data_IF_828246829693
#
_entry.id   IF_828246829693
#
_cell.length_a   1.000
_cell.length_b   1.000
_cell.length_c   1.000
_cell.angle_alpha   90.00
_cell.angle_beta   90.00
_cell.angle_gamma   90.00
#
_symmetry.space_group_name_H-M   'P 1'
#
loop_
_entity.id
_entity.type
_entity.pdbx_description
1 polymer ?
#
# COMPACT_ATOMS: atom_id res chain seq x y z
N UNK A 1 -29.02 2.72 -12.41
CA UNK A 1 -28.14 1.54 -12.56
C UNK A 1 -26.77 1.26 -11.66
N UNK A 2 -26.64 0.55 -9.83
CA UNK A 2 -26.36 0.17 -8.95
C UNK A 2 -24.96 0.98 -9.48
N UNK A 3 -24.18 2.10 -9.37
CA UNK A 3 -22.49 2.07 -9.70
C UNK A 3 -21.80 0.96 -9.55
N UNK A 4 -21.26 0.46 -10.72
CA UNK A 4 -20.40 -0.45 -10.67
C UNK A 4 -18.99 -0.41 -9.40
N UNK A 5 -19.39 -1.47 -8.70
CA UNK A 5 -18.36 -1.11 -7.30
C UNK A 5 -17.10 -1.15 -7.55
N UNK A 6 -16.34 0.03 -7.70
CA UNK A 6 -14.70 -0.01 -8.19
C UNK A 6 -14.19 -0.91 -6.92
N UNK A 7 -13.61 -1.98 -7.29
CA UNK A 7 -12.74 -2.97 -6.24
C UNK A 7 -11.65 -1.78 -5.79
N UNK A 8 -11.25 -2.47 -4.58
CA UNK A 8 -9.51 -2.02 -3.75
C UNK A 8 -9.23 -2.81 -4.58
N UNK A 9 -8.00 -2.12 -5.05
CA UNK A 9 -6.46 -2.82 -5.65
C UNK A 9 -5.79 -3.56 -4.28
N UNK A 10 -5.27 -4.05 -4.74
CA UNK A 10 -3.83 -4.30 -3.37
C UNK A 10 -2.80 -3.76 -4.11
N UNK A 11 -1.87 -3.24 -2.82
CA UNK A 11 -0.93 -2.11 -2.59
C UNK A 11 0.37 -2.86 -2.25
N UNK A 12 1.59 -2.51 -3.21
CA UNK A 12 2.96 -2.78 -1.87
C UNK A 12 3.25 -0.89 -1.74
N UNK A 13 3.62 -0.73 -0.35
CA UNK A 13 4.18 0.51 -0.20
C UNK A 13 5.41 0.23 0.92
N UNK A 14 5.90 1.53 0.60
CA UNK A 14 7.84 1.18 1.37
C UNK A 14 7.19 1.94 2.67
N UNK A 15 7.99 1.17 3.85
CA UNK A 15 7.70 1.54 4.89
C UNK A 15 9.21 1.84 5.73
N UNK A 16 9.46 2.44 7.04
CA UNK A 16 10.51 2.79 7.70
C UNK A 16 9.58 2.31 8.73
N UNK A 17 10.81 1.95 9.81
CA UNK A 17 10.09 1.60 11.01
C UNK A 17 11.17 2.25 12.05
N UNK A 18 10.44 3.47 12.61
CA UNK A 18 11.38 4.38 13.71
C UNK A 18 11.64 3.81 14.69
N UNK A 19 12.55 4.00 15.93
CA UNK A 19 13.53 3.97 16.66
C UNK A 19 12.00 3.10 18.00
N UNK A 20 10.72 4.03 18.09
CA UNK A 20 10.01 3.54 18.98
C UNK A 20 9.15 2.50 17.90
N UNK A 21 9.39 1.25 17.08
CA UNK A 21 8.85 0.64 16.46
C UNK A 21 7.72 0.97 15.60
N UNK A 22 7.14 2.04 15.45
CA UNK A 22 6.23 2.96 14.60
C UNK A 22 6.43 2.68 13.36
N UNK A 23 5.46 2.41 12.31
CA UNK A 23 5.61 2.01 10.88
C UNK A 23 5.10 3.79 10.48
N UNK A 24 5.57 4.05 9.42
CA UNK A 24 5.84 5.48 8.71
C UNK A 24 5.94 5.16 7.07
N UNK A 25 4.85 5.36 6.00
CA UNK A 25 5.27 5.55 4.87
C UNK A 25 5.78 5.67 4.24
N UNK A 26 6.85 5.71 3.28
CA UNK A 26 7.61 6.83 2.61
C UNK A 26 7.36 7.26 1.07
N UNK A 27 6.52 6.86 1.12
CA UNK A 27 5.75 7.54 -0.34
C UNK A 27 5.61 6.73 -1.54
N UNK A 28 6.20 5.90 -1.43
CA UNK A 28 6.66 4.80 -2.93
C UNK A 28 5.63 3.74 -2.95
N UNK A 29 4.33 3.73 -3.62
CA UNK A 29 2.98 3.07 -3.77
C UNK A 29 3.24 2.43 -5.33
N UNK A 30 3.20 1.14 -5.02
CA UNK A 30 3.05 -0.19 -6.01
C UNK A 30 1.70 -0.62 -6.27
N UNK A 31 0.99 -0.35 -6.81
CA UNK A 31 -0.29 -0.77 -6.93
C UNK A 31 -0.33 -2.10 -8.08
N UNK A 32 -1.12 -3.32 -7.49
CA UNK A 32 -1.21 -4.59 -8.30
C UNK A 32 -2.28 -4.34 -9.58
N UNK A 33 -1.66 -4.57 -10.35
CA UNK A 33 -1.99 -5.01 -12.02
C UNK A 33 -3.42 -5.66 -11.70
N UNK A 34 -3.46 -6.87 -10.91
CA UNK A 34 -4.20 -7.71 -10.33
C UNK A 34 -4.69 -8.59 -8.96
N UNK A 35 -5.52 -7.94 -8.32
CA UNK A 35 -5.94 -8.64 -7.45
C UNK A 35 -5.46 -9.78 -7.14
N UNK A 36 -4.74 -10.52 -5.68
CA UNK A 36 -4.75 -11.53 -6.06
C UNK A 36 -5.62 -12.52 -5.67
N UNK A 37 -5.46 -13.86 -6.68
CA UNK A 37 -6.79 -14.75 -5.86
C UNK A 37 -6.65 -15.88 -5.08
N UNK A 38 -5.69 -15.47 -4.10
CA UNK A 38 -5.55 -16.14 -2.24
C UNK A 38 -4.29 -14.91 -1.50
N UNK A 39 -4.32 -15.16 -0.60
CA UNK A 39 -3.38 -14.39 0.41
C UNK A 39 -2.85 -15.89 1.14
N UNK A 40 -1.60 -16.60 0.98
CA UNK A 40 -1.17 -17.57 2.47
C UNK A 40 -0.29 -16.90 3.09
N UNK A 41 -0.75 -17.04 4.46
CA UNK A 41 -0.12 -15.93 5.46
C UNK A 41 -0.13 -17.27 6.58
N UNK A 42 1.24 -17.60 7.28
CA UNK A 42 1.85 -18.31 7.83
C UNK A 42 2.18 -18.41 9.00
N UNK A 43 1.93 -18.83 10.31
CA UNK A 43 2.63 -18.05 11.82
C UNK A 43 3.16 -19.85 12.06
N UNK A 44 4.53 -19.45 12.59
CA UNK A 44 5.26 -20.41 13.10
C UNK A 44 5.56 -19.82 14.60
N UNK A 45 5.46 -20.66 15.52
CA UNK A 45 5.82 -20.50 16.60
C UNK A 45 7.37 -21.21 17.38
N UNK A 46 8.49 -20.34 17.61
CA UNK A 46 9.53 -21.00 18.13
C UNK A 46 9.42 -21.62 19.63
N UNK A 47 9.69 -23.02 19.86
CA UNK A 47 9.81 -23.57 21.44
C UNK A 47 10.66 -24.14 21.54
N UNK A 48 11.49 -23.66 22.96
CA UNK A 48 12.56 -23.89 23.28
C UNK A 48 12.44 -25.25 24.40
N UNK A 49 13.11 -26.56 24.54
CA UNK A 49 12.82 -27.45 25.62
C UNK A 49 11.45 -28.16 25.92
N UNK A 50 11.59 -29.42 25.97
CA UNK A 50 10.69 -30.13 26.41
C UNK A 50 11.29 -32.15 25.54
N UNK A 51 12.44 -32.15 25.63
CA UNK A 51 13.21 -33.49 24.95
C UNK A 51 13.61 -34.56 25.88
N UNK A 52 13.27 -34.00 27.24
CA UNK A 52 13.40 -34.53 28.55
C UNK A 52 12.21 -35.71 28.76
N UNK A 53 12.61 -37.23 28.98
CA UNK A 53 12.28 -38.06 29.50
C UNK A 53 11.66 -37.31 31.49
N UNK A 54 10.46 -36.07 31.50
CA UNK A 54 10.06 -36.16 32.67
C UNK A 54 9.77 -34.90 33.22
N UNK A 55 9.09 -34.59 32.04
CA UNK A 55 7.86 -33.46 32.00
C UNK A 55 8.26 -31.74 32.38
N UNK A 56 9.30 -31.29 31.86
CA UNK A 56 9.48 -30.09 31.87
C UNK A 56 8.63 -29.26 31.25
N UNK A 57 8.18 -28.03 31.48
CA UNK A 57 7.76 -27.02 31.39
C UNK A 57 8.19 -26.61 29.75
N UNK A 58 7.59 -26.62 28.72
CA UNK A 58 7.53 -26.18 27.23
C UNK A 58 8.16 -24.46 27.68
N UNK A 59 9.31 -24.00 27.60
CA UNK A 59 9.19 -23.20 27.75
C UNK A 59 9.69 -22.21 26.00
N UNK A 60 8.35 -21.01 26.29
CA UNK A 60 8.18 -20.53 24.88
C UNK A 60 9.40 -19.64 24.90
N UNK A 61 9.99 -19.55 23.65
CA UNK A 61 11.23 -18.41 23.55
C UNK A 61 11.03 -17.46 22.98
N UNK A 62 9.87 -16.65 22.60
CA UNK A 62 9.16 -15.67 22.21
C UNK A 62 9.73 -15.05 20.87
N UNK A 63 10.55 -15.70 20.12
CA UNK A 63 10.18 -15.56 18.63
C UNK A 63 9.33 -16.27 17.90
N UNK A 64 7.97 -15.81 17.61
CA UNK A 64 7.17 -16.07 16.83
C UNK A 64 7.28 -15.71 15.18
N UNK A 65 7.43 -16.13 13.85
CA UNK A 65 7.64 -15.49 12.68
C UNK A 65 6.14 -15.87 12.13
N UNK A 66 5.72 -14.97 10.90
CA UNK A 66 4.73 -14.78 10.40
C UNK A 66 5.41 -14.44 9.03
N UNK A 67 5.04 -15.40 8.17
CA UNK A 67 4.94 -15.06 6.61
C UNK A 67 4.02 -14.92 5.55
N UNK A 68 3.85 -14.31 4.41
CA UNK A 68 2.83 -13.96 3.81
C UNK A 68 3.96 -14.68 2.42
N UNK A 69 3.01 -15.17 1.90
CA UNK A 69 3.09 -15.60 0.16
C UNK A 69 2.25 -15.24 -0.98
N UNK A 70 2.40 -14.36 -1.67
CA UNK A 70 1.25 -13.89 -2.54
C UNK A 70 1.78 -14.21 -4.30
N UNK A 71 0.48 -14.41 -4.92
CA UNK A 71 1.12 -14.84 -6.32
C UNK A 71 0.79 -12.94 -6.93
N UNK A 72 1.48 -12.58 -8.00
CA UNK A 72 1.32 -11.05 -8.42
C UNK A 72 1.02 -11.72 -10.00
N UNK A 73 0.29 -10.99 -10.98
CA UNK A 73 0.14 -11.11 -12.26
C UNK A 73 0.39 -9.82 -12.77
N UNK A 74 1.65 -9.64 -13.73
CA UNK A 74 1.58 -8.73 -14.48
C UNK A 74 1.34 -9.15 -16.11
N UNK A 75 1.09 -8.18 -16.63
CA UNK A 75 0.80 -8.36 -18.32
C UNK A 75 0.60 -7.05 -18.77
N UNK A 76 1.18 -7.10 -20.14
CA UNK A 76 1.48 -5.46 -20.66
C UNK A 76 0.19 -5.15 -21.88
N UNK A 77 -0.44 -6.59 -22.33
CA UNK A 77 -1.60 -6.90 -23.41
C UNK A 77 -2.59 -6.61 -23.10
N UNK A 78 -2.70 -6.22 -22.24
CA UNK A 78 -3.91 -5.69 -21.72
C UNK A 78 -4.56 -4.55 -22.43
N UNK A 79 -5.97 -4.11 -22.24
CA UNK A 79 -6.53 -2.73 -22.78
C UNK A 79 -5.93 -1.44 -22.55
N UNK A 80 -5.49 -1.65 -21.00
CA UNK A 80 -5.10 -0.51 -20.29
C UNK A 80 -3.98 -0.83 -19.38
N UNK A 81 -2.43 -1.20 -19.74
CA UNK A 81 -1.59 -1.29 -19.16
C UNK A 81 -1.27 -0.81 -17.96
N UNK A 82 -0.58 -0.66 -16.99
CA UNK A 82 -0.37 0.56 -15.81
C UNK A 82 0.96 1.06 -16.99
N UNK A 83 1.03 2.42 -16.93
CA UNK A 83 2.07 3.20 -17.57
C UNK A 83 3.23 3.47 -17.07
N UNK A 84 4.50 3.46 -17.61
CA UNK A 84 5.44 3.42 -16.89
C UNK A 84 6.58 4.41 -17.81
N UNK A 85 6.90 5.59 -17.16
CA UNK A 85 7.43 6.94 -17.20
C UNK A 85 6.78 7.16 -18.74
N UNK A 86 5.73 7.66 -18.65
CA UNK A 86 3.95 8.11 -19.49
C UNK A 86 4.23 7.08 -20.42
N UNK A 87 4.62 6.00 -21.01
CA UNK A 87 4.39 5.21 -21.61
C UNK A 87 3.99 4.19 -21.56
N UNK A 88 3.02 3.17 -22.52
CA UNK A 88 2.82 1.82 -22.39
C UNK A 88 3.99 0.87 -21.72
N UNK A 89 4.22 0.38 -21.53
CA UNK A 89 5.41 -0.59 -21.58
C UNK A 89 5.66 -1.74 -22.65
N UNK A 90 6.54 -2.20 -23.02
CA UNK A 90 6.91 -2.73 -24.33
C UNK A 90 7.71 -4.41 -23.76
N UNK A 91 7.66 -4.39 -22.87
CA UNK A 91 8.54 -5.52 -21.56
C UNK A 91 8.12 -5.40 -19.90
N UNK A 92 7.10 -6.64 -19.85
CA UNK A 92 6.53 -6.45 -18.64
C UNK A 92 7.38 -6.48 -17.37
N UNK A 93 8.94 -6.64 -17.68
CA UNK A 93 9.92 -6.47 -16.97
C UNK A 93 9.85 -5.29 -16.47
N UNK A 94 9.80 -3.91 -17.06
CA UNK A 94 9.26 -2.52 -16.35
C UNK A 94 8.58 -2.55 -15.48
N UNK A 95 7.46 -3.56 -15.38
CA UNK A 95 6.10 -3.56 -13.97
C UNK A 95 6.78 -4.09 -12.88
N UNK A 96 7.26 -5.51 -12.99
CA UNK A 96 7.98 -6.03 -11.99
C UNK A 96 9.30 -5.45 -11.53
N UNK A 97 9.94 -4.98 -12.49
CA UNK A 97 11.21 -4.36 -11.92
C UNK A 97 10.64 -2.99 -10.61
N UNK A 98 9.73 -2.75 -10.41
CA UNK A 98 8.90 -1.52 -9.07
C UNK A 98 8.63 -2.67 -8.04
N UNK A 99 8.09 -4.23 -7.71
CA UNK A 99 8.45 -4.87 -7.00
C UNK A 99 9.79 -5.65 -6.87
N UNK A 100 10.52 -5.47 -7.65
CA UNK A 100 11.99 -6.19 -7.21
C UNK A 100 12.76 -5.04 -6.62
N UNK A 101 12.18 -3.18 -6.73
CA UNK A 101 12.98 -2.36 -5.76
C UNK A 101 12.62 -3.37 -4.24
N UNK A 102 11.74 -3.68 -3.61
CA UNK A 102 12.06 -3.80 -2.50
C UNK A 102 13.01 -5.17 -2.06
N UNK A 103 13.49 -5.68 -3.38
CA UNK A 103 14.50 -6.47 -2.36
C UNK A 103 15.64 -5.84 -2.84
N UNK A 104 16.04 -4.57 -3.22
CA UNK A 104 17.18 -3.91 -3.06
C UNK A 104 17.86 -3.66 -1.89
N UNK A 105 18.57 -4.14 -1.40
CA UNK A 105 19.05 -3.50 0.04
C UNK A 105 19.53 -1.49 -0.07
N UNK A 106 18.89 -0.53 0.77
CA UNK A 106 19.61 0.58 0.85
C UNK A 106 20.92 0.60 1.68
N UNK A 107 21.68 1.49 1.35
CA UNK A 107 22.98 1.93 2.18
C UNK A 107 22.17 2.70 3.28
N UNK A 108 22.53 2.88 4.44
CA UNK A 108 22.23 3.59 5.88
C UNK A 108 23.01 3.37 6.24
N UNK A 109 23.86 4.58 6.33
CA UNK A 109 25.21 4.81 6.93
C UNK A 109 26.53 4.43 6.19
N UNK A 110 27.04 2.58 7.50
CA UNK A 110 28.19 1.88 6.51
C UNK A 110 27.46 0.52 6.68
N UNK A 111 26.11 0.69 6.47
CA UNK A 111 25.34 -0.85 6.28
C UNK A 111 24.32 -0.81 5.30
N UNK A 112 24.01 -2.19 5.23
CA UNK A 112 22.90 -2.50 3.96
C UNK A 112 21.68 -3.23 4.57
N UNK A 113 20.51 -1.89 4.59
CA UNK A 113 19.59 -2.32 5.03
C UNK A 113 18.45 -3.02 4.27
N UNK A 114 17.79 -4.01 4.43
CA UNK A 114 16.47 -4.22 3.87
C UNK A 114 15.61 -3.34 4.07
N UNK A 115 14.53 -3.13 3.17
CA UNK A 115 13.83 -1.93 2.47
C UNK A 115 12.16 -2.74 3.48
N UNK A 116 12.15 -1.65 4.26
CA UNK A 116 10.05 -2.27 4.84
C UNK A 116 9.33 -2.03 3.56
N UNK A 117 8.54 -3.28 3.66
CA UNK A 117 7.11 -3.25 2.61
C UNK A 117 6.15 -3.64 3.17
N UNK A 118 4.98 -2.52 3.21
CA UNK A 118 3.68 -2.87 3.37
C UNK A 118 2.70 -3.67 2.69
N UNK A 119 2.33 -4.93 2.32
CA UNK A 119 1.02 -5.06 1.61
C UNK A 119 0.03 -4.90 2.29
N UNK A 120 -1.00 -4.33 1.43
CA UNK A 120 -2.28 -3.42 1.94
C UNK A 120 -3.45 -3.99 0.69
N UNK A 121 -4.18 -4.47 1.47
CA UNK A 121 -5.54 -5.08 0.64
C UNK A 121 -6.54 -4.62 1.55
N UNK A 122 -7.44 -3.80 1.05
CA UNK A 122 -8.77 -3.01 1.93
C UNK A 122 -8.57 -3.22 3.77
N UNK A 123 -8.77 -4.56 4.27
CA UNK A 123 -8.79 -4.31 5.86
C UNK A 123 -7.79 -5.23 6.58
N UNK A 124 -7.11 -6.16 4.97
CA UNK A 124 -5.11 -6.65 5.02
C UNK A 124 -4.70 -5.74 5.21
N UNK A 125 -3.72 -6.10 6.27
CA UNK A 125 -2.28 -5.58 6.07
C UNK A 125 -1.08 -6.22 6.71
N UNK A 126 -0.35 -6.16 6.28
CA UNK A 126 1.15 -6.86 6.15
C UNK A 126 2.15 -6.14 6.05
N UNK A 127 2.98 -6.08 7.25
CA UNK A 127 4.39 -5.53 7.31
C UNK A 127 5.31 -6.19 7.57
N UNK A 128 6.61 -6.05 6.55
CA UNK A 128 7.49 -6.97 6.69
C UNK A 128 8.57 -6.32 5.70
N UNK A 129 9.75 -7.83 6.09
CA UNK A 129 10.66 -7.35 4.65
C UNK A 129 10.47 -8.34 3.74
N UNK A 130 10.89 -8.18 2.46
CA UNK A 130 10.73 -9.13 1.06
C UNK A 130 11.88 -10.00 1.61
N UNK A 131 11.75 -11.56 1.54
CA UNK A 131 12.69 -12.44 1.35
C UNK A 131 12.75 -12.74 0.40
N UNK A 132 11.92 -13.33 -0.61
CA UNK A 132 11.76 -13.59 -1.82
C UNK A 132 10.74 -12.80 -2.97
N UNK A 133 11.59 -12.56 -3.68
CA UNK A 133 10.96 -12.79 -5.12
C UNK A 133 11.32 -13.92 -6.49
N UNK A 134 10.76 -14.67 -6.86
CA UNK A 134 10.50 -15.30 -8.28
C UNK A 134 9.38 -15.37 -9.08
N UNK A 135 10.33 -14.33 -10.11
CA UNK A 135 9.47 -14.20 -11.55
C UNK A 135 9.74 -15.40 -12.62
N UNK A 136 8.36 -15.56 -13.33
CA UNK A 136 7.94 -16.60 -14.24
C UNK A 136 7.26 -15.66 -15.46
N UNK A 137 8.57 -15.24 -16.49
CA UNK A 137 8.70 -14.77 -17.88
C UNK A 137 7.36 -15.77 -18.39
N UNK A 138 6.54 -15.58 -19.59
CA UNK A 138 5.61 -15.70 -20.52
C UNK A 138 4.94 -15.04 -21.24
N UNK A 139 4.29 -15.51 -22.22
CA UNK A 139 3.81 -14.91 -23.05
C UNK A 139 4.82 -13.77 -24.59
N UNK A 140 5.72 -14.71 -25.04
CA UNK A 140 7.17 -13.46 -25.47
C UNK A 140 6.19 -12.90 -26.85
N UNK A 141 6.74 -11.46 -27.39
CA UNK A 141 6.27 -11.02 -28.51
C UNK A 141 7.19 -11.62 -29.46
N UNK A 142 7.17 -11.56 -30.80
CA UNK A 142 8.12 -12.07 -31.99
C UNK A 142 9.10 -11.48 -31.80
N UNK A 143 9.58 -10.45 -31.29
CA UNK A 143 11.22 -10.18 -30.98
C UNK A 143 11.72 -10.41 -29.72
N UNK A 144 11.31 -11.70 -28.50
CA UNK A 144 11.18 -11.96 -27.80
C UNK A 144 11.46 -11.38 -26.39
N UNK A 145 10.44 -9.81 -26.28
CA UNK A 145 10.58 -9.55 -24.98
C UNK A 145 9.18 -10.59 -24.37
N UNK A 146 9.27 -10.26 -23.11
CA UNK A 146 7.81 -11.24 -22.23
C UNK A 146 6.98 -10.31 -22.07
N UNK A 147 5.71 -10.42 -22.39
CA UNK A 147 4.48 -9.63 -22.17
C UNK A 147 3.80 -10.07 -21.02
N UNK A 148 4.17 -11.19 -20.26
CA UNK A 148 3.06 -11.33 -19.23
C UNK A 148 4.42 -11.70 -18.35
N UNK A 149 4.18 -12.02 -16.90
CA UNK A 149 5.09 -12.31 -15.71
C UNK A 149 4.07 -12.82 -14.37
N UNK A 150 3.93 -14.24 -13.73
CA UNK A 150 3.63 -14.15 -13.09
C UNK A 150 4.70 -14.03 -11.90
N UNK A 151 4.77 -13.41 -10.57
CA UNK A 151 5.70 -12.92 -9.52
C UNK A 151 5.30 -13.45 -8.31
N UNK A 152 6.02 -14.49 -7.74
CA UNK A 152 5.82 -14.57 -6.27
C UNK A 152 6.31 -14.19 -5.48
N UNK A 153 6.28 -13.61 -4.35
CA UNK A 153 6.62 -13.15 -3.04
C UNK A 153 6.49 -13.81 -2.16
N UNK A 154 7.46 -13.27 -1.29
CA UNK A 154 7.43 -13.96 0.23
C UNK A 154 7.42 -12.83 0.77
N UNK A 155 7.33 -12.48 2.08
CA UNK A 155 7.66 -11.48 3.10
C UNK A 155 7.26 -12.27 4.48
N UNK A 156 8.26 -11.66 5.22
CA UNK A 156 8.53 -12.02 6.58
C UNK A 156 8.64 -10.93 7.65
N UNK A 157 7.72 -11.30 8.67
CA UNK A 157 7.78 -10.62 9.88
C UNK A 157 8.39 -11.03 11.18
N UNK A 158 9.58 -10.40 11.99
CA UNK A 158 9.90 -11.13 13.04
C UNK A 158 8.98 -10.76 14.74
N UNK A 159 7.72 -10.91 14.50
CA UNK A 159 7.01 -11.12 15.09
C UNK A 159 5.69 -11.91 14.83
N UNK A 160 4.89 -12.36 15.69
CA UNK A 160 3.18 -12.42 15.41
C UNK A 160 2.82 -11.20 16.38
N UNK A 161 2.55 -10.20 15.52
CA UNK A 161 1.66 -9.05 16.06
C UNK A 161 0.41 -9.53 16.53
N UNK A 162 -0.88 -9.16 16.72
CA UNK A 162 -2.29 -8.74 17.17
C UNK A 162 -2.78 -8.46 15.57
N UNK A 163 -3.11 -9.05 15.38
CA UNK A 163 -3.76 -9.07 14.07
C UNK A 163 -4.40 -7.39 13.65
N UNK A 164 -3.49 -6.96 13.23
CA UNK A 164 -3.93 -5.04 12.26
C UNK A 164 -5.18 -6.00 11.31
N UNK A 165 -5.96 -4.97 11.71
CA UNK A 165 -7.24 -4.69 10.30
C UNK A 165 -6.99 -3.29 10.15
N UNK A 166 -6.33 -3.19 8.93
CA UNK A 166 -6.75 -1.81 7.75
C UNK A 166 -7.78 -0.99 8.16
N UNK A 167 -8.35 -0.02 7.92
CA UNK A 167 -9.53 0.82 7.69
C UNK A 167 -10.20 0.31 6.16
N UNK A 168 -11.26 -0.10 6.43
CA UNK A 168 -12.11 -0.28 5.02
C UNK A 168 -12.09 0.78 4.22
N UNK A 169 -11.26 1.39 3.23
CA UNK A 169 -11.72 2.32 2.27
C UNK A 169 -12.95 2.39 1.50
N UNK A 170 -14.10 3.03 1.63
CA UNK A 170 -15.65 2.71 1.59
C UNK A 170 -15.54 3.26 0.11
N UNK A 171 -15.94 1.99 -0.64
CA UNK A 171 -15.75 2.73 -2.67
C UNK A 171 -16.26 3.85 -2.60
N UNK A 172 -15.78 4.97 -3.49
CA UNK A 172 -16.44 6.51 -3.35
C UNK A 172 -16.74 7.74 -2.98
N UNK A 173 -15.73 7.16 -1.65
CA UNK A 173 -16.08 8.58 -0.38
C UNK A 173 -14.44 9.00 -0.39
N UNK A 174 -14.62 10.42 -1.62
CA UNK A 174 -13.30 11.03 -0.97
C UNK A 174 -13.78 11.76 0.33
N UNK A 175 -12.78 11.35 1.42
CA UNK A 175 -13.14 11.51 2.38
C UNK A 175 -13.04 13.24 2.51
N UNK A 176 -14.44 13.79 2.75
CA UNK A 176 -14.90 15.10 2.68
C UNK A 176 -15.80 16.03 4.06
N UNK A 177 -15.19 16.84 4.23
CA UNK A 177 -15.91 17.64 5.19
C UNK A 177 -16.56 18.64 4.99
N UNK A 178 -18.10 18.75 5.40
CA UNK A 178 -18.86 19.65 5.41
C UNK A 178 -18.01 21.07 6.23
N UNK A 179 -18.48 22.14 5.30
CA UNK A 179 -17.86 23.43 6.42
C UNK A 179 -19.33 24.28 7.25
N UNK A 180 -18.76 24.38 8.29
CA UNK A 180 -19.55 24.85 9.32
C UNK A 180 -20.11 26.37 8.77
N UNK A 181 -21.22 26.78 9.23
CA UNK A 181 -21.52 28.45 8.84
C UNK A 181 -20.32 29.38 9.77
N UNK A 182 -20.23 30.34 8.21
CA UNK A 182 -19.42 30.61 8.74
C UNK A 182 -17.62 30.63 8.71
N UNK A 183 -17.36 29.43 8.21
CA UNK A 183 -16.20 28.89 8.01
C UNK A 183 -15.85 29.27 6.55
N UNK A 184 -14.15 29.49 6.86
CA UNK A 184 -13.74 29.64 4.99
C UNK A 184 -13.15 28.82 4.62
N UNK A 185 -12.67 28.88 3.15
CA UNK A 185 -12.07 27.35 2.59
C UNK A 185 -10.49 27.65 3.48
N UNK A 186 -9.98 29.39 3.69
CA UNK A 186 -8.53 29.18 4.32
C UNK A 186 -8.75 28.14 5.74
N UNK A 187 -9.86 28.82 6.50
CA UNK A 187 -10.03 28.11 7.59
C UNK A 187 -9.71 26.47 7.49
N UNK A 188 -10.49 25.73 6.60
CA UNK A 188 -10.53 24.17 6.32
C UNK A 188 -9.54 24.08 5.93
N UNK A 189 -8.48 24.58 4.71
CA UNK A 189 -7.32 24.33 4.46
C UNK A 189 -5.60 24.36 5.53
N UNK A 190 -6.12 25.20 6.48
CA UNK A 190 -5.58 25.71 7.83
C UNK A 190 -5.76 24.17 8.32
N UNK A 191 -6.51 23.67 9.01
CA UNK A 191 -7.39 22.77 9.59
C UNK A 191 -6.78 20.92 8.82
N UNK A 192 -6.61 21.37 7.46
CA UNK A 192 -6.17 19.83 6.82
C UNK A 192 -4.68 19.91 6.46
N UNK A 193 -4.24 20.69 7.48
CA UNK A 193 -2.53 20.21 7.28
C UNK A 193 -1.66 21.14 6.95
N UNK A 194 -2.07 22.26 5.67
CA UNK A 194 -1.31 23.17 4.56
C UNK A 194 -1.87 24.32 4.19
N UNK A 195 -2.28 25.52 5.08
CA UNK A 195 -2.55 26.64 4.69
C UNK A 195 -2.24 27.19 3.52
N UNK A 196 -1.13 26.91 3.06
CA UNK A 196 -0.70 27.44 1.16
C UNK A 196 -1.58 26.28 0.63
N UNK A 197 -2.01 25.14 0.64
CA UNK A 197 -2.92 24.82 -0.33
C UNK A 197 -4.17 25.36 -0.44
N UNK A 198 -4.71 26.11 0.34
CA UNK A 198 -6.07 26.42 -0.01
C UNK A 198 -6.13 27.26 -1.47
N UNK A 199 -5.42 27.33 -2.77
CA UNK A 199 -6.10 27.47 -3.57
C UNK A 199 -6.10 25.95 -4.45
N UNK A 200 -5.64 25.11 -4.43
CA UNK A 200 -5.63 23.81 -4.55
C UNK A 200 -7.16 23.07 -4.56
N UNK A 201 -7.68 23.21 -2.96
CA UNK A 201 -8.41 23.04 -2.07
C UNK A 201 -9.91 24.31 -3.02
N UNK A 202 -9.21 24.88 -2.83
CA UNK A 202 -10.62 25.91 -3.71
C UNK A 202 -10.83 25.47 -5.29
N UNK A 203 -9.94 25.25 -5.77
CA UNK A 203 -10.40 24.58 -7.15
C UNK A 203 -10.83 23.36 -7.01
N UNK A 204 -10.73 22.11 -6.38
CA UNK A 204 -11.20 21.47 -5.94
C UNK A 204 -12.89 21.42 -5.89
N UNK A 205 -13.01 22.06 -4.97
CA UNK A 205 -14.58 22.36 -4.23
C UNK A 205 -15.35 23.55 -5.55
N UNK A 206 -14.77 24.25 -6.09
CA UNK A 206 -15.38 24.71 -7.38
C UNK A 206 -15.56 23.68 -8.69
N UNK A 207 -14.64 22.70 -8.95
CA UNK A 207 -14.65 21.60 -9.93
C UNK A 207 -15.92 20.98 -9.71
N UNK A 208 -16.55 20.50 -8.13
CA UNK A 208 -17.10 19.40 -7.90
C UNK A 208 -18.60 20.48 -7.69
N UNK A 209 -19.13 22.12 -7.73
CA UNK A 209 -20.21 22.26 -6.79
C UNK A 209 -20.39 23.79 -7.57
N UNK A 210 -19.62 23.73 -8.67
CA UNK A 210 -20.36 25.33 -9.36
C UNK A 210 -20.18 26.36 -8.48
N UNK A 211 -19.45 26.71 -7.84
CA UNK A 211 -19.50 28.11 -6.81
C UNK A 211 -19.17 29.33 -7.58
N UNK A 212 -20.38 30.81 -7.61
CA UNK A 212 -20.53 31.32 -7.78
C UNK A 212 -19.08 32.15 -7.22
N UNK A 213 -18.70 32.04 -5.85
CA UNK A 213 -17.70 33.27 -5.34
C UNK A 213 -16.79 31.98 -4.46
N UNK A 214 -15.55 31.96 -4.45
CA UNK A 214 -14.64 30.92 -3.69
C UNK A 214 -14.10 31.50 -2.62
N UNK A 215 -14.73 32.90 -2.47
CA UNK A 215 -14.21 33.25 -1.18
C UNK A 215 -15.17 33.03 -0.17
N UNK A 216 -16.84 32.63 -0.12
CA UNK A 216 -17.37 32.88 0.79
C UNK A 216 -18.12 31.76 0.47
N UNK A 217 -18.24 30.50 0.28
CA UNK A 217 -19.03 29.14 0.31
C UNK A 217 -20.32 29.27 0.91
N UNK A 218 -21.54 28.96 0.52
CA UNK A 218 -22.78 28.85 1.10
C UNK A 218 -22.12 27.42 2.38
N UNK A 219 -23.28 27.87 2.99
CA UNK A 219 -23.19 26.71 4.45
C UNK A 219 -23.14 25.25 3.53
N UNK A 220 -22.87 24.79 4.14
CA UNK A 220 -22.79 22.87 4.10
C UNK A 220 -22.02 21.98 2.90
N UNK A 221 -20.90 23.77 2.14
CA UNK A 221 -20.18 23.07 0.67
C UNK A 221 -19.06 22.38 1.65
N UNK A 222 -19.14 21.30 0.68
CA UNK A 222 -17.91 20.09 0.82
C UNK A 222 -16.40 20.51 0.19
N UNK A 223 -15.51 20.37 1.40
CA UNK A 223 -13.99 20.25 1.36
C UNK A 223 -13.42 18.94 1.81
N UNK A 224 -12.33 18.85 0.86
CA UNK A 224 -11.41 17.38 1.32
C UNK A 224 -10.55 17.62 2.81
N UNK A 225 -10.93 16.21 2.97
CA UNK A 225 -10.82 16.37 4.46
C UNK A 225 -8.96 16.20 4.58
N UNK A 226 -7.69 17.11 5.25
CA UNK A 226 -6.94 16.34 5.52
C UNK A 226 -6.65 14.74 6.52
N UNK A 227 -5.50 14.35 6.40
CA UNK A 227 -5.13 13.43 7.41
C UNK A 227 -5.07 13.67 8.35
N UNK A 228 -6.03 13.05 9.64
CA UNK A 228 -6.13 13.32 11.05
C UNK A 228 -4.99 12.96 11.80
N UNK A 229 -3.99 14.21 12.46
CA UNK A 229 -3.08 14.01 13.14
C UNK A 229 -3.70 12.85 14.19
#
# INVERSE_FOLDING_TARGET
MPDPTRLLKAELREIEWTEDREVRDLGKVIDVQFNPATLKVSYTNQKAGGDQPGGGSIQFVGSGTTKLSVELVFDVTVAEPPEVDGARPDDVRRLTAKVAHFMIPQPVDDNFVQRGVRFHWGTFVFEGVMDSMNETLEFFSADGRPLRASVTVEMSQQEIKDFTFGEAGVPGTESSRALEDGESIHDAAGLAGDPEQWRDTADAVEADQELETPRLPPAGARVPAGPRR
#
